data_IF_374310047544
#
_entry.id   IF_374310047544
#
_cell.length_a   1.000
_cell.length_b   1.000
_cell.length_c   1.000
_cell.angle_alpha   90.00
_cell.angle_beta   90.00
_cell.angle_gamma   90.00
#
_symmetry.space_group_name_H-M   'P 1'
#
loop_
_entity.id
_entity.type
_entity.pdbx_description
1 polymer ?
2 non-polymer ?
3 non-polymer ?
4 water ?
#
# COMPACT_ATOMS: atom_id res chain seq x y z
N UNK A 4 15.49 -11.88 -4.31
CA UNK A 4 16.71 -11.25 -3.73
C UNK A 4 16.80 -9.79 -4.10
N UNK A 5 17.81 -9.10 -3.56
CA UNK A 5 18.00 -7.68 -3.82
C UNK A 5 18.99 -7.50 -4.97
N UNK A 6 20.20 -7.05 -4.65
CA UNK A 6 21.23 -6.81 -5.66
C UNK A 6 20.72 -5.86 -6.74
N UNK A 7 19.48 -5.39 -6.57
CA UNK A 7 18.85 -4.49 -7.53
C UNK A 7 17.62 -3.81 -6.92
N UNK A 8 16.67 -4.61 -6.47
CA UNK A 8 15.44 -4.09 -5.87
C UNK A 8 15.71 -3.26 -4.61
N UNK A 9 14.70 -2.55 -4.16
CA UNK A 9 14.83 -1.70 -2.99
C UNK A 9 14.89 -2.46 -1.68
N UNK A 10 15.67 -1.94 -0.74
CA UNK A 10 15.81 -2.56 0.57
C UNK A 10 14.53 -2.47 1.40
N UNK A 11 13.85 -1.33 1.35
CA UNK A 11 12.60 -1.17 2.10
C UNK A 11 11.50 -2.07 1.52
N UNK A 12 11.37 -2.08 0.20
CA UNK A 12 10.41 -2.96 -0.48
C UNK A 12 10.62 -4.40 -0.02
N UNK A 13 11.87 -4.85 -0.12
CA UNK A 13 12.25 -6.18 0.29
C UNK A 13 11.94 -6.47 1.74
N UNK A 14 12.30 -5.54 2.63
CA UNK A 14 12.02 -5.72 4.07
C UNK A 14 10.53 -5.86 4.35
N UNK A 15 9.71 -5.03 3.71
CA UNK A 15 8.26 -5.06 3.92
C UNK A 15 7.62 -6.32 3.34
N UNK A 16 8.09 -6.75 2.18
CA UNK A 16 7.58 -7.97 1.57
C UNK A 16 7.92 -9.17 2.45
N UNK A 17 9.18 -9.27 2.86
CA UNK A 17 9.64 -10.38 3.70
C UNK A 17 8.95 -10.41 5.08
N UNK A 18 8.64 -9.23 5.62
CA UNK A 18 7.92 -9.16 6.90
C UNK A 18 6.52 -9.73 6.77
N UNK A 19 5.85 -9.36 5.68
CA UNK A 19 4.50 -9.87 5.42
C UNK A 19 4.52 -11.37 5.30
N UNK A 20 5.48 -11.90 4.55
CA UNK A 20 5.61 -13.34 4.38
C UNK A 20 5.86 -14.04 5.71
N UNK A 21 6.74 -13.46 6.53
CA UNK A 21 7.09 -14.05 7.82
C UNK A 21 5.93 -14.06 8.80
N UNK A 22 5.17 -12.98 8.82
CA UNK A 22 4.01 -12.89 9.69
C UNK A 22 2.90 -13.84 9.23
N UNK A 23 2.72 -13.97 7.91
CA UNK A 23 1.71 -14.90 7.39
C UNK A 23 2.09 -16.33 7.73
N UNK A 24 3.32 -16.72 7.42
CA UNK A 24 3.80 -18.05 7.77
C UNK A 24 3.54 -18.32 9.24
N UNK A 25 3.86 -17.34 10.08
CA UNK A 25 3.61 -17.47 11.51
C UNK A 25 2.12 -17.72 11.77
N UNK A 26 1.26 -17.03 11.03
CA UNK A 26 -0.18 -17.22 11.19
C UNK A 26 -0.57 -18.68 10.98
N UNK A 27 0.19 -19.39 10.16
CA UNK A 27 -0.14 -20.78 9.78
C UNK A 27 0.39 -21.89 10.71
N UNK A 28 1.38 -21.60 11.55
CA UNK A 28 1.94 -22.65 12.42
C UNK A 28 1.74 -22.42 13.91
N UNK A 29 0.50 -22.19 14.32
CA UNK A 29 0.24 -21.94 15.72
C UNK A 29 -1.04 -21.17 15.86
N UNK A 30 -0.99 -19.87 15.58
CA UNK A 30 -2.21 -19.08 15.66
C UNK A 30 -2.14 -17.64 15.18
N UNK A 31 -3.10 -17.31 14.33
CA UNK A 31 -3.28 -15.96 13.86
C UNK A 31 -3.85 -15.15 15.02
N UNK A 32 -4.42 -15.85 16.00
CA UNK A 32 -5.03 -15.20 17.15
C UNK A 32 -4.14 -14.19 17.84
N UNK A 33 -3.02 -14.62 18.39
CA UNK A 33 -2.04 -13.71 18.99
C UNK A 33 -1.75 -12.55 18.03
N UNK A 34 -1.29 -12.90 16.83
CA UNK A 34 -0.90 -11.91 15.82
C UNK A 34 -2.03 -10.92 15.49
N UNK A 35 -3.24 -11.43 15.29
CA UNK A 35 -4.38 -10.56 15.00
C UNK A 35 -4.72 -9.60 16.14
N UNK A 36 -4.59 -10.08 17.39
CA UNK A 36 -4.86 -9.26 18.55
C UNK A 36 -3.87 -8.11 18.73
N UNK A 37 -2.60 -8.39 18.48
CA UNK A 37 -1.55 -7.40 18.64
C UNK A 37 -1.48 -6.44 17.46
N UNK A 38 -1.94 -6.88 16.30
CA UNK A 38 -1.74 -6.14 15.04
C UNK A 38 -2.92 -5.32 14.52
N UNK A 39 -4.13 -5.63 14.98
CA UNK A 39 -5.30 -4.94 14.46
C UNK A 39 -5.36 -3.46 14.80
N UNK A 40 -6.06 -2.70 13.97
CA UNK A 40 -6.25 -1.27 14.19
C UNK A 40 -6.91 -1.09 15.55
N UNK A 41 -6.61 0.02 16.25
CA UNK A 41 -7.20 0.23 17.56
C UNK A 41 -8.71 0.09 17.52
N UNK A 42 -9.24 -0.76 18.40
CA UNK A 42 -10.68 -1.00 18.49
C UNK A 42 -11.09 -0.82 19.93
N UNK A 43 -10.39 0.05 20.63
CA UNK A 43 -10.57 0.20 22.06
C UNK A 43 -9.90 1.51 22.46
N UNK A 44 -10.61 2.34 23.23
CA UNK A 44 -10.04 3.61 23.67
C UNK A 44 -8.65 3.45 24.29
N UNK A 45 -8.44 2.31 24.95
CA UNK A 45 -7.16 2.03 25.59
C UNK A 45 -6.07 1.69 24.56
N UNK A 46 -6.50 1.31 23.36
CA UNK A 46 -5.57 0.95 22.31
C UNK A 46 -5.14 2.15 21.46
N UNK A 47 -5.81 3.29 21.67
CA UNK A 47 -5.47 4.52 20.95
C UNK A 47 -4.01 4.89 21.17
N UNK A 48 -3.46 4.48 22.31
CA UNK A 48 -2.08 4.81 22.65
C UNK A 48 -1.11 3.79 22.08
N UNK A 49 -1.63 2.62 21.70
CA UNK A 49 -0.80 1.58 21.08
C UNK A 49 -0.59 1.95 19.61
N UNK A 50 0.32 2.91 19.41
CA UNK A 50 0.59 3.53 18.10
C UNK A 50 1.00 2.64 16.92
N UNK A 51 1.59 1.47 17.19
CA UNK A 51 1.97 0.58 16.09
C UNK A 51 0.72 0.09 15.37
N UNK A 52 -0.38 0.04 16.11
CA UNK A 52 -1.67 -0.44 15.59
C UNK A 52 -2.20 0.36 14.40
N UNK A 53 -1.82 1.62 14.30
CA UNK A 53 -2.24 2.46 13.18
C UNK A 53 -1.61 2.01 11.86
N UNK A 54 -0.57 1.18 11.96
CA UNK A 54 0.17 0.73 10.79
C UNK A 54 0.24 -0.79 10.66
N UNK A 55 0.38 -1.48 11.79
CA UNK A 55 0.60 -2.94 11.80
C UNK A 55 -0.45 -3.79 11.10
N UNK A 56 -1.68 -3.31 11.06
CA UNK A 56 -2.76 -4.05 10.42
C UNK A 56 -2.44 -4.45 8.97
N UNK A 57 -1.47 -3.75 8.38
CA UNK A 57 -1.10 -3.98 6.98
C UNK A 57 -0.18 -5.18 6.78
N UNK A 58 0.32 -5.72 7.87
CA UNK A 58 1.26 -6.83 7.82
C UNK A 58 0.59 -8.21 7.95
N UNK A 59 -0.72 -8.22 8.17
CA UNK A 59 -1.46 -9.46 8.33
C UNK A 59 -2.33 -9.74 7.11
N UNK A 60 -2.34 -10.99 6.67
CA UNK A 60 -3.14 -11.39 5.51
C UNK A 60 -4.06 -12.56 5.83
N UNK A 61 -5.16 -12.65 5.10
CA UNK A 61 -6.21 -13.60 5.42
C UNK A 61 -6.32 -14.82 4.50
N UNK A 62 -5.58 -14.83 3.40
CA UNK A 62 -5.57 -15.97 2.49
C UNK A 62 -4.32 -15.96 1.62
N UNK A 63 -4.08 -17.08 0.93
CA UNK A 63 -2.93 -17.22 0.05
C UNK A 63 -2.99 -16.29 -1.17
N UNK A 64 -4.20 -16.08 -1.69
CA UNK A 64 -4.39 -15.17 -2.81
C UNK A 64 -4.32 -13.73 -2.34
N UNK A 65 -4.86 -13.49 -1.15
CA UNK A 65 -4.84 -12.17 -0.58
C UNK A 65 -3.39 -11.66 -0.55
N UNK A 66 -2.51 -12.44 0.07
CA UNK A 66 -1.11 -12.04 0.20
C UNK A 66 -0.35 -12.16 -1.11
N UNK A 67 -0.73 -13.11 -1.95
CA UNK A 67 -0.06 -13.31 -3.24
C UNK A 67 -0.25 -12.11 -4.17
N UNK A 68 -1.49 -11.63 -4.28
CA UNK A 68 -1.77 -10.48 -5.12
C UNK A 68 -1.23 -9.19 -4.52
N UNK A 69 -1.41 -9.01 -3.22
CA UNK A 69 -0.87 -7.82 -2.56
C UNK A 69 0.64 -7.67 -2.72
N UNK A 70 1.39 -8.71 -2.35
CA UNK A 70 2.85 -8.68 -2.44
C UNK A 70 3.40 -8.57 -3.85
N UNK A 71 2.73 -9.21 -4.82
CA UNK A 71 3.15 -9.11 -6.22
C UNK A 71 3.13 -7.65 -6.66
N UNK A 72 1.96 -7.03 -6.52
CA UNK A 72 1.78 -5.63 -6.91
C UNK A 72 2.65 -4.66 -6.11
N UNK A 73 2.78 -4.90 -4.81
CA UNK A 73 3.64 -4.04 -3.97
C UNK A 73 5.12 -4.20 -4.31
N UNK A 74 5.54 -5.44 -4.58
CA UNK A 74 6.94 -5.67 -4.87
C UNK A 74 7.34 -4.97 -6.17
N UNK A 75 6.50 -5.12 -7.19
CA UNK A 75 6.74 -4.48 -8.47
C UNK A 75 6.69 -2.95 -8.42
N UNK A 76 5.58 -2.39 -7.96
CA UNK A 76 5.39 -0.94 -7.95
C UNK A 76 5.99 -0.21 -6.76
N UNK A 77 6.00 -0.87 -5.60
CA UNK A 77 6.67 -0.32 -4.43
C UNK A 77 8.15 -0.23 -4.77
N UNK A 78 8.63 -1.23 -5.51
CA UNK A 78 10.02 -1.28 -5.97
C UNK A 78 10.33 -0.16 -6.94
N UNK A 79 9.46 0.05 -7.93
CA UNK A 79 9.64 1.16 -8.86
C UNK A 79 9.83 2.46 -8.11
N UNK A 80 8.94 2.72 -7.15
CA UNK A 80 9.01 3.94 -6.35
C UNK A 80 10.33 4.04 -5.61
N UNK A 81 10.72 2.98 -4.93
CA UNK A 81 11.97 2.99 -4.20
C UNK A 81 13.17 3.26 -5.11
N UNK A 82 13.24 2.55 -6.22
CA UNK A 82 14.35 2.71 -7.16
C UNK A 82 14.34 4.04 -7.89
N UNK A 83 13.18 4.68 -7.94
CA UNK A 83 13.04 5.93 -8.68
C UNK A 83 13.10 7.19 -7.80
N UNK A 84 12.46 7.14 -6.63
CA UNK A 84 12.41 8.31 -5.75
C UNK A 84 13.13 8.16 -4.40
N UNK A 85 13.61 6.95 -4.10
CA UNK A 85 14.33 6.73 -2.86
C UNK A 85 13.60 5.87 -1.83
N UNK A 86 14.36 5.32 -0.89
CA UNK A 86 13.81 4.46 0.15
C UNK A 86 12.98 5.23 1.17
N UNK A 87 13.34 6.48 1.42
CA UNK A 87 12.61 7.29 2.39
C UNK A 87 11.18 7.55 1.89
N UNK A 88 11.09 7.87 0.60
CA UNK A 88 9.81 8.13 -0.04
C UNK A 88 8.86 6.93 0.12
N UNK A 89 9.37 5.73 -0.18
CA UNK A 89 8.55 4.53 -0.06
C UNK A 89 8.13 4.28 1.41
N UNK A 90 9.09 4.40 2.32
CA UNK A 90 8.82 4.17 3.73
C UNK A 90 7.71 5.12 4.18
N UNK A 91 7.85 6.40 3.82
CA UNK A 91 6.85 7.44 4.14
C UNK A 91 5.47 7.16 3.56
N UNK A 92 5.41 6.92 2.26
CA UNK A 92 4.13 6.58 1.65
C UNK A 92 3.51 5.40 2.40
N UNK A 93 4.35 4.44 2.81
CA UNK A 93 3.85 3.26 3.53
C UNK A 93 3.23 3.60 4.89
N UNK A 94 3.99 4.33 5.71
CA UNK A 94 3.52 4.70 7.02
C UNK A 94 2.23 5.52 6.94
N UNK A 95 2.22 6.51 6.06
CA UNK A 95 1.08 7.43 5.90
C UNK A 95 -0.14 6.78 5.25
N UNK A 96 0.07 6.04 4.16
CA UNK A 96 -1.04 5.32 3.55
C UNK A 96 -1.63 4.33 4.56
N UNK A 97 -0.77 3.58 5.25
CA UNK A 97 -1.24 2.60 6.25
C UNK A 97 -2.13 3.27 7.30
N UNK A 98 -1.68 4.40 7.82
CA UNK A 98 -2.41 5.11 8.87
C UNK A 98 -3.70 5.71 8.35
N UNK A 99 -3.64 6.34 7.19
CA UNK A 99 -4.82 6.99 6.62
C UNK A 99 -5.90 6.01 6.16
N UNK A 100 -5.50 4.96 5.44
CA UNK A 100 -6.45 3.96 4.95
C UNK A 100 -7.12 3.21 6.11
N UNK A 101 -6.35 2.91 7.14
CA UNK A 101 -6.89 2.25 8.32
C UNK A 101 -7.89 3.16 9.03
N UNK A 102 -7.54 4.45 9.14
CA UNK A 102 -8.42 5.44 9.75
C UNK A 102 -9.77 5.44 9.02
N UNK A 103 -9.71 5.50 7.70
CA UNK A 103 -10.91 5.56 6.88
C UNK A 103 -11.72 4.26 6.92
N UNK A 104 -11.04 3.13 6.77
CA UNK A 104 -11.72 1.85 6.82
C UNK A 104 -12.41 1.68 8.17
N UNK A 105 -11.73 2.07 9.23
CA UNK A 105 -12.27 1.94 10.57
C UNK A 105 -13.58 2.71 10.75
N UNK A 106 -13.62 3.92 10.21
CA UNK A 106 -14.80 4.76 10.36
C UNK A 106 -16.03 4.16 9.70
N UNK A 107 -15.86 3.55 8.53
CA UNK A 107 -17.01 3.00 7.81
C UNK A 107 -17.37 1.56 8.20
N UNK A 108 -16.38 0.76 8.60
CA UNK A 108 -16.64 -0.66 8.86
C UNK A 108 -16.13 -1.24 10.18
N UNK A 109 -15.40 -0.46 10.96
CA UNK A 109 -14.86 -0.99 12.21
C UNK A 109 -13.45 -1.53 12.03
N UNK A 110 -12.80 -1.91 13.15
CA UNK A 110 -11.39 -2.32 13.21
C UNK A 110 -11.11 -3.73 12.69
N UNK A 111 -12.07 -4.33 12.01
CA UNK A 111 -11.90 -5.70 11.51
C UNK A 111 -11.41 -5.76 10.07
N UNK A 112 -10.12 -5.44 9.89
CA UNK A 112 -9.52 -5.47 8.57
C UNK A 112 -8.01 -5.66 8.68
N UNK A 113 -7.44 -6.32 7.69
CA UNK A 113 -6.00 -6.60 7.66
C UNK A 113 -5.51 -6.62 6.22
N UNK A 114 -4.23 -6.34 6.02
CA UNK A 114 -3.68 -6.43 4.68
C UNK A 114 -3.06 -5.17 4.12
N UNK A 115 -2.26 -5.37 3.08
CA UNK A 115 -1.48 -4.33 2.44
C UNK A 115 -2.16 -3.66 1.22
N UNK A 116 -3.40 -4.05 0.90
CA UNK A 116 -4.08 -3.52 -0.30
C UNK A 116 -4.32 -2.00 -0.31
N UNK A 117 -4.53 -1.42 0.87
CA UNK A 117 -4.69 0.03 0.98
C UNK A 117 -3.39 0.73 0.61
N UNK A 118 -2.27 0.13 0.97
CA UNK A 118 -0.95 0.66 0.62
C UNK A 118 -0.67 0.46 -0.86
N UNK A 119 -1.10 -0.68 -1.40
CA UNK A 119 -0.92 -1.00 -2.80
C UNK A 119 -1.58 0.07 -3.69
N UNK A 120 -2.83 0.39 -3.39
CA UNK A 120 -3.53 1.44 -4.13
C UNK A 120 -2.88 2.81 -4.02
N UNK A 121 -2.37 3.15 -2.83
CA UNK A 121 -1.64 4.39 -2.68
C UNK A 121 -0.41 4.33 -3.58
N UNK A 122 0.30 3.21 -3.55
CA UNK A 122 1.46 3.02 -4.40
C UNK A 122 1.10 3.08 -5.88
N UNK A 123 0.02 2.39 -6.27
CA UNK A 123 -0.45 2.43 -7.67
C UNK A 123 -0.89 3.84 -8.05
N UNK A 124 -1.56 4.51 -7.12
CA UNK A 124 -2.00 5.88 -7.35
C UNK A 124 -0.83 6.83 -7.56
N UNK A 125 0.21 6.65 -6.75
CA UNK A 125 1.40 7.50 -6.83
C UNK A 125 2.11 7.32 -8.18
N UNK A 126 2.37 6.08 -8.54
CA UNK A 126 3.04 5.78 -9.80
C UNK A 126 2.21 6.26 -11.00
N UNK A 127 0.89 6.05 -10.92
CA UNK A 127 -0.04 6.44 -11.99
C UNK A 127 0.03 7.91 -12.38
N UNK A 128 -0.18 8.80 -11.42
CA UNK A 128 -0.16 10.24 -11.69
C UNK A 128 1.23 10.76 -11.99
N UNK A 129 2.24 10.15 -11.37
CA UNK A 129 3.63 10.52 -11.65
C UNK A 129 3.94 10.21 -13.10
N UNK A 130 3.60 9.00 -13.53
CA UNK A 130 3.81 8.59 -14.91
C UNK A 130 3.04 9.52 -15.85
N UNK A 131 1.77 9.74 -15.53
CA UNK A 131 0.89 10.62 -16.31
C UNK A 131 1.45 12.04 -16.46
N UNK A 132 2.05 12.55 -15.39
CA UNK A 132 2.56 13.92 -15.39
C UNK A 132 3.96 14.05 -15.99
N UNK A 133 4.97 14.06 -15.13
CA UNK A 133 6.36 14.20 -15.55
C UNK A 133 6.83 12.97 -16.33
N UNK A 134 5.93 12.35 -17.08
CA UNK A 134 6.23 11.15 -17.86
C UNK A 134 7.67 11.04 -18.35
N UNK A 135 8.47 10.26 -17.64
CA UNK A 135 9.86 10.01 -17.99
C UNK A 135 10.44 8.95 -17.06
N UNK A 136 10.47 9.27 -15.78
CA UNK A 136 10.97 8.38 -14.75
C UNK A 136 10.35 6.98 -14.80
N UNK A 137 9.42 6.78 -15.72
CA UNK A 137 8.80 5.47 -15.92
C UNK A 137 8.61 5.19 -17.40
N UNK A 138 8.52 3.91 -17.76
CA UNK A 138 8.35 3.51 -19.16
C UNK A 138 7.22 2.51 -19.34
N UNK A 139 6.04 2.85 -18.80
CA UNK A 139 4.86 1.99 -18.93
C UNK A 139 4.95 0.76 -18.03
N UNK A 140 3.80 0.33 -17.47
CA UNK A 140 3.74 -0.85 -16.61
C UNK A 140 4.17 -2.11 -17.37
N UNK A 141 3.23 -2.69 -18.11
CA UNK A 141 3.51 -3.87 -18.94
C UNK A 141 2.45 -4.01 -20.01
N UNK A 142 1.23 -3.59 -19.66
CA UNK A 142 0.09 -3.68 -20.56
C UNK A 142 -1.08 -4.34 -19.85
N UNK A 143 -0.76 -5.08 -18.78
CA UNK A 143 -1.78 -5.77 -17.99
C UNK A 143 -2.00 -5.04 -16.67
N UNK A 144 -0.91 -4.54 -16.09
CA UNK A 144 -0.98 -3.80 -14.83
C UNK A 144 -1.59 -2.41 -15.03
N UNK A 145 -1.81 -2.06 -16.30
CA UNK A 145 -2.43 -0.78 -16.64
C UNK A 145 -3.94 -1.00 -16.74
N UNK A 146 -4.32 -2.17 -17.24
CA UNK A 146 -5.73 -2.55 -17.36
C UNK A 146 -6.33 -2.82 -16.00
N UNK A 147 -5.72 -3.74 -15.25
CA UNK A 147 -6.19 -4.10 -13.93
C UNK A 147 -6.27 -2.89 -13.02
N UNK A 148 -6.58 -1.74 -13.60
CA UNK A 148 -6.75 -0.49 -12.87
C UNK A 148 -8.14 0.07 -13.14
N UNK A 149 -8.66 -0.23 -14.32
CA UNK A 149 -10.00 0.19 -14.71
C UNK A 149 -10.98 -0.91 -14.33
N UNK A 150 -10.61 -2.15 -14.64
CA UNK A 150 -11.43 -3.31 -14.31
C UNK A 150 -11.22 -3.74 -12.87
N UNK A 151 -10.60 -2.86 -12.09
CA UNK A 151 -10.33 -3.15 -10.69
C UNK A 151 -11.18 -2.22 -9.82
N UNK A 152 -11.73 -1.19 -10.45
CA UNK A 152 -12.61 -0.25 -9.77
C UNK A 152 -13.93 -0.95 -9.47
N UNK A 153 -14.14 -2.08 -10.13
CA UNK A 153 -15.32 -2.89 -9.92
C UNK A 153 -15.01 -3.96 -8.88
N UNK A 154 -13.72 -4.10 -8.58
CA UNK A 154 -13.25 -5.08 -7.61
C UNK A 154 -13.60 -4.70 -6.19
N UNK A 155 -14.27 -3.56 -6.02
CA UNK A 155 -14.69 -3.12 -4.70
C UNK A 155 -16.06 -2.43 -4.69
N UNK A 156 -16.40 -1.76 -5.78
CA UNK A 156 -17.71 -1.13 -5.91
C UNK A 156 -18.76 -2.23 -6.06
N UNK A 157 -18.54 -3.11 -7.02
CA UNK A 157 -19.40 -4.27 -7.26
C UNK A 157 -18.56 -5.53 -7.15
N UNK A 158 -18.17 -5.89 -5.90
CA UNK A 158 -17.31 -7.00 -5.54
C UNK A 158 -17.19 -8.12 -6.58
N UNK A 159 -16.00 -8.23 -7.17
CA UNK A 159 -15.69 -9.31 -8.11
C UNK A 159 -14.66 -10.22 -7.44
N UNK A 160 -14.07 -9.74 -6.35
CA UNK A 160 -13.09 -10.50 -5.58
C UNK A 160 -13.35 -10.33 -4.08
N UNK A 161 -12.68 -9.36 -3.48
CA UNK A 161 -12.84 -9.09 -2.04
C UNK A 161 -11.54 -9.10 -1.27
N UNK A 162 -10.92 -7.93 -1.14
CA UNK A 162 -9.65 -7.80 -0.43
C UNK A 162 -9.88 -7.60 1.07
N UNK A 163 -10.40 -8.64 1.72
CA UNK A 163 -10.68 -8.63 3.17
C UNK A 163 -10.35 -7.33 3.92
N UNK A 164 -11.08 -6.27 3.59
CA UNK A 164 -10.96 -4.97 4.24
C UNK A 164 -12.19 -4.17 3.86
N UNK A 165 -12.30 -3.88 2.57
CA UNK A 165 -13.37 -3.08 2.03
C UNK A 165 -12.77 -2.07 1.07
N UNK A 166 -13.61 -1.48 0.23
CA UNK A 166 -13.14 -0.50 -0.74
C UNK A 166 -12.80 0.88 -0.17
N UNK A 167 -13.17 1.13 1.09
CA UNK A 167 -12.84 2.41 1.73
C UNK A 167 -11.32 2.55 1.82
N UNK A 168 -10.65 1.44 2.14
CA UNK A 168 -9.21 1.43 2.23
C UNK A 168 -8.58 1.59 0.85
N UNK A 169 -9.17 0.94 -0.14
CA UNK A 169 -8.65 1.00 -1.49
C UNK A 169 -8.79 2.39 -2.11
N UNK A 170 -9.97 2.99 -1.93
CA UNK A 170 -10.25 4.31 -2.47
C UNK A 170 -9.46 5.41 -1.78
N UNK A 171 -9.42 5.38 -0.45
CA UNK A 171 -8.64 6.37 0.27
C UNK A 171 -7.15 6.18 -0.04
N UNK A 172 -6.76 4.94 -0.33
CA UNK A 172 -5.38 4.63 -0.69
C UNK A 172 -5.00 5.26 -2.01
N UNK A 173 -5.85 5.06 -3.01
CA UNK A 173 -5.64 5.64 -4.33
C UNK A 173 -5.55 7.16 -4.20
N UNK A 174 -6.45 7.74 -3.42
CA UNK A 174 -6.51 9.17 -3.23
C UNK A 174 -5.24 9.72 -2.58
N UNK A 175 -4.76 9.01 -1.56
CA UNK A 175 -3.51 9.41 -0.92
C UNK A 175 -2.40 9.44 -1.97
N UNK A 176 -2.31 8.40 -2.77
CA UNK A 176 -1.26 8.29 -3.78
C UNK A 176 -1.38 9.37 -4.85
N UNK A 177 -2.58 9.58 -5.35
CA UNK A 177 -2.82 10.59 -6.37
C UNK A 177 -2.44 12.00 -5.90
N UNK A 178 -2.87 12.36 -4.69
CA UNK A 178 -2.57 13.68 -4.14
C UNK A 178 -1.07 13.84 -3.87
N UNK A 179 -0.45 12.82 -3.28
CA UNK A 179 0.96 12.88 -2.95
C UNK A 179 1.79 13.05 -4.22
N UNK A 180 1.48 12.25 -5.23
CA UNK A 180 2.19 12.29 -6.51
C UNK A 180 2.04 13.61 -7.24
N UNK A 181 0.85 14.21 -7.14
CA UNK A 181 0.60 15.50 -7.77
C UNK A 181 1.48 16.56 -7.11
N UNK A 182 1.55 16.50 -5.77
CA UNK A 182 2.37 17.43 -5.02
C UNK A 182 3.86 17.28 -5.37
N UNK A 183 4.34 16.04 -5.39
CA UNK A 183 5.75 15.78 -5.75
C UNK A 183 6.05 16.20 -7.18
N UNK A 184 5.11 15.93 -8.08
CA UNK A 184 5.26 16.34 -9.47
C UNK A 184 5.43 17.85 -9.51
N UNK A 185 4.60 18.56 -8.76
CA UNK A 185 4.66 20.02 -8.69
C UNK A 185 6.00 20.51 -8.14
N UNK A 186 6.38 19.98 -6.97
CA UNK A 186 7.63 20.38 -6.32
C UNK A 186 8.83 20.15 -7.24
N UNK A 187 8.72 19.12 -8.06
CA UNK A 187 9.76 18.77 -9.04
C UNK A 187 9.88 19.89 -10.09
N UNK A 188 8.76 20.21 -10.73
CA UNK A 188 8.70 21.26 -11.74
C UNK A 188 9.20 22.60 -11.20
N UNK A 189 8.69 22.98 -10.04
CA UNK A 189 9.06 24.25 -9.38
C UNK A 189 10.58 24.47 -9.27
N UNK A 190 11.30 23.41 -8.96
CA UNK A 190 12.76 23.52 -8.76
C UNK A 190 13.55 23.43 -10.07
N UNK A 191 13.01 22.72 -11.06
CA UNK A 191 13.68 22.60 -12.35
C UNK A 191 13.58 23.93 -13.11
N UNK A 192 12.62 24.75 -12.71
CA UNK A 192 12.38 26.02 -13.37
C UNK A 192 13.66 26.83 -13.59
N UNK A 193 14.59 26.76 -12.65
CA UNK A 193 15.87 27.47 -12.77
C UNK A 193 17.06 26.56 -13.07
N UNK A 194 16.87 25.61 -13.97
CA UNK A 194 17.94 24.70 -14.39
C UNK A 194 17.96 24.61 -15.91
N UNK A 195 19.17 24.51 -16.52
CA UNK A 195 19.32 24.49 -17.98
C UNK A 195 18.62 23.30 -18.62
#
# INVERSE_FOLDING_TARGET
MENFLAQQGKITLILTALCVLIYIAQQLGFEDDIMYLMHYPAYEEQDSEVWRYISHTLVHLSNLHILFNLSWFFIFGGMIERTFGSVKLLMLYVVASAITGYVQNYVSGPAFFGLSGVVYAVLGYVFIRDKLNHHLFDLPEGFFTMLLVGIALGFISPLFGVEMGNAAHISGLIVGLIWGFIDSKLRKNSLELVPR
#
